data_IF_968416352828
#
_entry.id   IF_968416352828
#
_cell.length_a   1.000
_cell.length_b   1.000
_cell.length_c   1.000
_cell.angle_alpha   90.00
_cell.angle_beta   90.00
_cell.angle_gamma   90.00
#
_symmetry.space_group_name_H-M   'P 1'
#
loop_
_entity.id
_entity.type
_entity.pdbx_description
1 polymer ?
#
# COMPACT_ATOMS: atom_id res chain seq x y z
N UNK A 1 15.36 -21.70 -19.59
CA UNK A 1 15.36 -23.19 -18.82
C UNK A 1 15.44 -22.58 -17.38
N UNK A 2 14.49 -23.34 -16.37
CA UNK A 2 14.03 -22.71 -15.57
C UNK A 2 15.26 -23.01 -14.35
N UNK A 3 15.24 -21.74 -13.47
CA UNK A 3 16.25 -21.38 -12.29
C UNK A 3 16.54 -22.97 -11.43
N UNK A 4 17.47 -23.13 -11.27
CA UNK A 4 17.71 -24.52 -10.78
C UNK A 4 16.87 -24.34 -9.27
N UNK A 5 17.50 -22.98 -8.76
CA UNK A 5 16.44 -22.62 -7.42
C UNK A 5 15.08 -22.48 -7.34
N UNK A 6 13.97 -23.52 -6.91
CA UNK A 6 12.84 -23.43 -7.06
C UNK A 6 12.31 -22.23 -6.21
N UNK A 7 12.95 -21.91 -5.23
CA UNK A 7 12.28 -20.71 -4.60
C UNK A 7 12.14 -18.98 -5.45
N UNK A 8 12.92 -19.14 -6.93
CA UNK A 8 13.16 -18.25 -7.99
C UNK A 8 12.69 -18.91 -8.87
N UNK A 9 12.26 -20.16 -8.97
CA UNK A 9 11.96 -20.16 -10.02
C UNK A 9 10.05 -20.90 -10.62
N UNK A 10 9.60 -20.59 -11.72
CA UNK A 10 8.04 -20.36 -11.82
C UNK A 10 7.82 -21.95 -11.62
N UNK A 11 8.23 -22.80 -11.66
CA UNK A 11 7.95 -24.42 -11.96
C UNK A 11 6.55 -24.15 -10.44
N UNK A 12 7.30 -24.09 -9.44
CA UNK A 12 6.25 -24.20 -8.09
C UNK A 12 4.76 -23.57 -8.93
N UNK A 13 4.75 -22.61 -9.44
CA UNK A 13 3.64 -21.46 -9.52
C UNK A 13 2.94 -22.09 -10.62
N UNK A 14 3.32 -23.42 -11.70
CA UNK A 14 2.57 -23.89 -12.58
C UNK A 14 2.47 -25.02 -12.36
N UNK A 15 3.02 -25.52 -11.72
CA UNK A 15 2.29 -27.04 -10.90
C UNK A 15 1.13 -26.79 -10.02
N UNK A 16 0.80 -25.61 -9.45
CA UNK A 16 -0.36 -25.17 -8.16
C UNK A 16 -1.08 -25.17 -9.19
N UNK A 17 -0.83 -24.01 -10.10
CA UNK A 17 -2.12 -23.68 -10.97
C UNK A 17 -2.69 -24.49 -11.97
N UNK A 18 -1.79 -25.53 -12.51
CA UNK A 18 -2.33 -26.57 -13.87
C UNK A 18 -2.79 -27.97 -13.56
N UNK A 19 -3.58 -28.40 -13.61
CA UNK A 19 -3.48 -30.55 -13.36
C UNK A 19 -2.57 -31.13 -14.22
N UNK A 20 -2.22 -30.32 -15.40
CA UNK A 20 -1.01 -30.42 -16.56
C UNK A 20 0.12 -30.56 -15.90
N UNK A 21 1.39 -31.10 -16.44
CA UNK A 21 2.96 -30.80 -16.31
C UNK A 21 2.89 -29.59 -16.81
N UNK A 22 3.72 -28.73 -16.56
CA UNK A 22 4.28 -27.66 -16.64
C UNK A 22 4.76 -27.24 -18.48
N UNK A 23 5.51 -28.64 -18.73
CA UNK A 23 5.79 -28.92 -19.81
C UNK A 23 4.85 -29.21 -21.31
N UNK A 24 3.65 -29.52 -21.17
CA UNK A 24 2.52 -29.91 -21.65
C UNK A 24 1.99 -28.60 -22.67
N UNK A 25 1.77 -29.56 -23.68
CA UNK A 25 1.38 -28.76 -25.25
C UNK A 25 0.15 -28.98 -24.96
N UNK A 26 -1.22 -29.71 -24.24
CA UNK A 26 -2.03 -29.98 -24.32
C UNK A 26 -2.75 -29.46 -23.10
N UNK A 27 -4.35 -28.71 -23.31
CA UNK A 27 -5.11 -29.34 -22.58
C UNK A 27 -6.53 -29.12 -22.82
N UNK A 28 -7.86 -28.71 -21.92
CA UNK A 28 -9.00 -28.74 -22.26
C UNK A 28 -9.27 -27.46 -22.89
N UNK A 29 -10.82 -27.33 -23.35
CA UNK A 29 -11.57 -26.02 -23.26
C UNK A 29 -12.94 -26.07 -23.21
N UNK A 30 -13.77 -25.18 -23.09
CA UNK A 30 -14.99 -25.55 -23.17
C UNK A 30 -16.12 -26.14 -22.29
N UNK A 31 -15.21 -26.72 -20.91
CA UNK A 31 -15.86 -27.67 -20.08
C UNK A 31 -15.94 -27.58 -18.49
N UNK A 32 -15.46 -25.80 -18.57
CA UNK A 32 -15.41 -25.73 -16.79
C UNK A 32 -16.68 -25.03 -17.18
N UNK A 33 -18.24 -25.37 -17.16
CA UNK A 33 -19.29 -24.82 -17.26
C UNK A 33 -18.89 -22.69 -17.12
N UNK A 34 -18.22 -22.55 -17.53
CA UNK A 34 -17.66 -20.98 -17.54
C UNK A 34 -17.48 -20.19 -16.54
N UNK A 35 -17.91 -19.18 -15.44
CA UNK A 35 -17.81 -18.65 -14.16
C UNK A 35 -17.93 -19.72 -13.16
N UNK A 36 -18.74 -20.57 -13.14
CA UNK A 36 -18.97 -21.68 -12.12
C UNK A 36 -18.08 -22.61 -11.59
N UNK A 37 -16.89 -22.53 -12.52
CA UNK A 37 -15.00 -22.95 -12.14
C UNK A 37 -14.79 -22.31 -10.89
N UNK A 38 -13.54 -22.84 -10.00
CA UNK A 38 -13.23 -21.99 -8.87
C UNK A 38 -12.60 -20.75 -9.30
N UNK A 39 -11.81 -20.54 -10.04
CA UNK A 39 -11.47 -19.39 -10.97
C UNK A 39 -12.40 -18.05 -11.22
N UNK A 40 -13.69 -19.00 -11.38
CA UNK A 40 -15.23 -17.66 -11.43
C UNK A 40 -16.14 -17.41 -10.52
N UNK A 41 -14.80 -17.61 -9.12
CA UNK A 41 -15.91 -17.32 -7.64
C UNK A 41 -16.20 -15.64 -7.91
N UNK A 42 -15.16 -15.27 -7.75
CA UNK A 42 -15.44 -13.33 -7.88
C UNK A 42 -16.57 -13.08 -8.72
N UNK A 43 -16.60 -13.49 -9.92
CA UNK A 43 -17.56 -13.15 -11.36
C UNK A 43 -18.78 -13.35 -10.93
N UNK A 44 -19.29 -14.42 -10.11
CA UNK A 44 -20.07 -14.85 -9.39
C UNK A 44 -20.76 -14.08 -8.24
N UNK A 45 -20.02 -13.53 -7.28
CA UNK A 45 -19.85 -12.19 -6.18
C UNK A 45 -20.62 -11.06 -7.06
N UNK A 46 -19.76 -10.84 -8.14
CA UNK A 46 -20.32 -9.47 -8.82
C UNK A 46 -21.79 -9.78 -9.29
N UNK A 47 -21.88 -10.58 -9.84
CA UNK A 47 -23.50 -10.94 -10.18
C UNK A 47 -23.96 -10.53 -8.98
N UNK A 48 -24.08 -11.12 -7.79
CA UNK A 48 -25.05 -11.08 -6.88
C UNK A 48 -24.94 -9.24 -6.37
N UNK A 49 -23.76 -8.77 -5.77
CA UNK A 49 -23.67 -7.47 -5.83
C UNK A 49 -24.20 -6.67 -6.63
N UNK A 50 -24.32 -6.58 -8.17
CA UNK A 50 -24.74 -6.05 -8.99
C UNK A 50 -26.38 -5.91 -9.11
N UNK A 51 -26.92 -6.88 -8.14
CA UNK A 51 -28.57 -6.97 -8.32
C UNK A 51 -28.81 -6.06 -6.84
N UNK A 52 -28.19 -6.34 -6.18
CA UNK A 52 -28.45 -5.08 -5.03
C UNK A 52 -27.81 -3.46 -5.36
N UNK A 53 -27.19 -3.08 -6.16
CA UNK A 53 -26.68 -2.08 -6.98
C UNK A 53 -27.59 -1.71 -7.87
N UNK A 54 -28.67 -2.29 -8.66
CA UNK A 54 -29.75 -2.15 -9.66
C UNK A 54 -30.50 -1.42 -8.37
N UNK A 55 -31.58 -2.40 -7.41
CA UNK A 55 -32.60 -1.98 -6.62
C UNK A 55 -32.43 -0.88 -6.03
N UNK A 56 -30.99 -0.43 -5.70
CA UNK A 56 -30.71 0.52 -4.74
C UNK A 56 -31.10 1.75 -5.43
N UNK A 57 -30.77 1.84 -7.14
CA UNK A 57 -30.57 3.15 -8.33
C UNK A 57 -32.30 3.73 -8.04
N UNK A 58 -32.21 4.72 -8.08
CA UNK A 58 -33.33 5.72 -8.16
C UNK A 58 -34.37 5.18 -9.24
N UNK A 59 -33.62 4.96 -10.78
CA UNK A 59 -34.14 4.74 -11.71
C UNK A 59 -33.56 3.41 -12.21
N UNK A 60 -33.14 2.32 -11.59
CA UNK A 60 -32.81 0.94 -11.97
C UNK A 60 -31.73 1.11 -12.61
N UNK A 61 -30.90 1.94 -13.21
CA UNK A 61 -29.60 1.91 -13.98
C UNK A 61 -29.13 1.01 -14.32
N UNK A 62 -28.89 -0.21 -15.11
CA UNK A 62 -28.17 -1.37 -14.97
C UNK A 62 -26.93 -1.49 -14.50
N UNK A 63 -26.25 -2.71 -14.00
CA UNK A 63 -24.78 -2.27 -13.62
C UNK A 63 -24.34 -3.45 -14.39
N UNK A 64 -23.23 -4.25 -13.54
CA UNK A 64 -22.70 -5.65 -14.31
C UNK A 64 -23.65 -6.35 -14.37
N UNK A 65 -23.25 -7.07 -15.49
CA UNK A 65 -24.30 -8.14 -16.33
C UNK A 65 -22.82 -9.13 -17.22
N UNK A 66 -22.69 -9.89 -17.40
CA UNK A 66 -21.68 -11.16 -17.83
C UNK A 66 -22.47 -10.96 -19.87
N UNK A 67 -23.88 -10.93 -19.63
CA UNK A 67 -24.45 -11.57 -20.68
C UNK A 67 -24.38 -10.12 -21.70
N UNK A 68 -23.75 -8.85 -21.48
CA UNK A 68 -24.19 -7.57 -21.86
C UNK A 68 -22.78 -7.73 -22.51
N UNK A 69 -21.70 -8.21 -22.14
CA UNK A 69 -20.50 -8.44 -22.47
C UNK A 69 -19.96 -9.75 -23.06
N UNK A 70 -18.92 -10.28 -22.69
CA UNK A 70 -17.64 -11.38 -22.87
C UNK A 70 -18.35 -12.44 -21.93
N UNK A 71 -18.78 -13.44 -21.95
CA UNK A 71 -19.06 -14.52 -21.22
C UNK A 71 -17.23 -15.16 -21.13
N UNK A 72 -17.16 -15.24 -19.61
CA UNK A 72 -15.66 -15.83 -19.04
C UNK A 72 -15.52 -16.89 -18.60
N UNK A 73 -14.26 -17.38 -18.97
CA UNK A 73 -14.15 -18.81 -18.22
C UNK A 73 -14.41 -20.18 -19.25
N UNK A 74 -14.68 -19.82 -20.64
CA UNK A 74 -14.68 -20.74 -21.80
C UNK A 74 -13.30 -21.69 -21.26
N UNK A 75 -11.74 -20.73 -21.21
CA UNK A 75 -10.30 -21.82 -20.82
C UNK A 75 -10.59 -21.64 -18.88
N UNK A 76 -9.58 -22.06 -18.69
CA UNK A 76 -9.21 -22.20 -17.20
C UNK A 76 -8.57 -20.71 -16.56
N UNK A 77 -9.33 -20.73 -15.41
CA UNK A 77 -9.21 -18.94 -15.06
C UNK A 77 -8.08 -19.04 -13.59
N UNK A 78 -7.24 -19.20 -14.49
CA UNK A 78 -5.85 -19.49 -13.34
C UNK A 78 -5.99 -18.92 -12.34
N UNK A 79 -5.50 -18.96 -11.08
CA UNK A 79 -4.94 -18.08 -10.19
C UNK A 79 -3.12 -17.66 -10.58
N UNK A 80 -3.00 -16.96 -9.47
CA UNK A 80 -1.52 -16.39 -9.31
C UNK A 80 -0.94 -16.54 -8.36
N UNK A 81 -0.07 -16.77 -8.41
CA UNK A 81 1.21 -16.98 -6.65
C UNK A 81 1.69 -15.63 -6.56
N UNK A 82 1.91 -15.08 -5.46
CA UNK A 82 2.53 -14.11 -5.43
C UNK A 82 4.54 -14.22 -5.39
N UNK A 83 4.88 -13.36 -6.58
CA UNK A 83 6.21 -13.63 -6.56
C UNK A 83 7.58 -13.93 -5.48
N UNK A 84 8.11 -14.98 -5.16
CA UNK A 84 8.73 -15.52 -3.59
C UNK A 84 7.74 -15.62 -2.54
N UNK A 85 6.93 -15.85 -2.70
CA UNK A 85 5.75 -16.41 -1.22
C UNK A 85 5.09 -17.79 -1.94
N UNK A 86 4.62 -17.99 -1.49
CA UNK A 86 3.14 -19.33 -1.01
C UNK A 86 1.89 -18.98 -1.44
N UNK A 87 1.63 -17.71 -1.62
CA UNK A 87 0.35 -17.22 -1.51
C UNK A 87 -0.08 -17.02 -2.40
N UNK A 88 -1.24 -17.84 -3.06
CA UNK A 88 -1.68 -18.29 -4.12
C UNK A 88 -3.37 -17.16 -3.59
N UNK A 89 -3.96 -16.09 -5.28
CA UNK A 89 -4.87 -15.25 -5.35
C UNK A 89 -5.68 -15.69 -6.32
N UNK A 90 -6.86 -14.60 -6.47
CA UNK A 90 -8.13 -15.01 -7.47
C UNK A 90 -7.37 -13.71 -8.51
N UNK A 91 -7.33 -13.93 -9.50
CA UNK A 91 -6.50 -13.10 -10.81
C UNK A 91 -7.38 -11.50 -10.41
N UNK A 92 -8.62 -11.44 -10.07
CA UNK A 92 -9.24 -9.93 -10.29
C UNK A 92 -9.28 -9.57 -9.06
N UNK A 93 -8.79 -9.95 -7.50
CA UNK A 93 -8.32 -9.88 -6.60
C UNK A 93 -6.95 -9.08 -6.67
N UNK A 94 -6.51 -9.00 -7.82
CA UNK A 94 -5.71 -8.27 -8.00
C UNK A 94 -5.36 -7.09 -9.13
N UNK A 95 -6.73 -6.84 -9.00
CA UNK A 95 -7.28 -5.26 -9.55
C UNK A 95 -6.90 -4.22 -7.98
N UNK A 96 -6.11 -3.13 -8.93
CA UNK A 96 -5.94 -2.39 -7.47
C UNK A 96 -7.27 -1.70 -6.74
N UNK A 97 -8.27 -1.59 -7.34
CA UNK A 97 -9.60 -1.08 -6.95
C UNK A 97 -10.40 -2.29 -6.04
N UNK A 98 -10.01 -3.65 -5.98
CA UNK A 98 -10.12 -4.54 -5.20
C UNK A 98 -9.00 -5.11 -3.95
N UNK A 99 -8.13 -4.26 -4.19
CA UNK A 99 -7.03 -4.30 -3.32
C UNK A 99 -6.36 -3.48 -2.74
N UNK A 100 -6.87 -3.09 -1.26
CA UNK A 100 -6.58 -1.87 -0.23
C UNK A 100 -4.71 -1.99 -0.19
N UNK A 101 -4.13 -3.18 0.08
CA UNK A 101 -2.75 -2.89 -0.36
C UNK A 101 -2.08 -1.91 -1.27
N UNK A 102 -2.84 -2.01 -2.68
CA UNK A 102 -2.13 -1.72 -3.78
C UNK A 102 -2.61 0.02 -3.56
N UNK A 103 -3.87 0.15 -3.41
CA UNK A 103 -4.48 1.48 -2.97
C UNK A 103 -2.97 2.05 -1.76
N UNK A 104 -3.10 1.03 -0.92
CA UNK A 104 -2.12 2.17 0.34
C UNK A 104 -1.10 2.00 0.40
N UNK A 105 0.10 1.13 -0.68
CA UNK A 105 1.41 1.59 -1.49
C UNK A 105 1.45 2.71 -2.29
N UNK A 106 0.57 3.17 -2.44
CA UNK A 106 0.39 4.21 -3.50
C UNK A 106 0.24 5.90 -2.55
N UNK A 107 -0.41 5.65 -2.11
CA UNK A 107 -0.88 6.45 -1.38
C UNK A 107 -0.20 6.85 -0.13
N UNK A 108 0.34 5.83 0.58
CA UNK A 108 1.36 6.49 1.24
C UNK A 108 3.04 6.76 0.54
N UNK A 109 3.10 6.65 -0.84
CA UNK A 109 4.08 7.13 -1.37
C UNK A 109 3.66 8.71 -2.04
N UNK A 110 2.38 8.69 -2.39
CA UNK A 110 1.99 10.27 -2.24
C UNK A 110 1.73 11.11 -1.45
N UNK A 111 1.55 10.54 -0.24
CA UNK A 111 1.44 11.56 0.90
C UNK A 111 2.70 11.94 1.75
N UNK A 112 4.31 11.59 1.41
CA UNK A 112 5.27 11.82 1.83
C UNK A 112 6.25 12.69 1.15
N UNK A 113 6.72 13.47 1.85
CA UNK A 113 7.41 14.77 1.43
C UNK A 113 8.42 14.46 2.44
N UNK A 114 9.69 15.55 1.90
CA UNK A 114 11.04 15.69 2.77
C UNK A 114 11.66 16.92 2.97
N UNK A 115 11.64 17.66 3.52
CA UNK A 115 12.32 18.83 3.94
C UNK A 115 13.27 18.87 4.88
N UNK A 116 14.26 19.75 4.16
CA UNK A 116 15.69 20.14 4.84
C UNK A 116 15.17 21.46 5.92
N UNK A 117 15.90 21.33 7.25
CA UNK A 117 15.77 21.78 8.15
C UNK A 117 16.75 23.19 8.31
N UNK A 118 17.84 22.81 7.94
CA UNK A 118 19.01 23.27 8.24
C UNK A 118 19.03 25.11 7.74
N UNK A 119 18.33 25.10 6.45
CA UNK A 119 17.86 26.83 5.69
C UNK A 119 16.84 27.50 7.11
N UNK A 120 16.66 27.03 7.70
CA UNK A 120 14.88 27.17 8.77
C UNK A 120 16.03 27.78 10.19
N UNK A 121 16.89 26.90 10.14
CA UNK A 121 17.93 26.98 11.88
C UNK A 121 18.24 28.36 11.16
N UNK A 122 18.98 28.52 10.21
CA UNK A 122 20.08 29.09 9.71
C UNK A 122 19.26 31.48 9.76
N UNK A 123 17.84 31.14 9.04
CA UNK A 123 17.32 32.04 9.08
C UNK A 123 16.94 32.04 11.01
N UNK A 124 16.38 31.51 11.73
CA UNK A 124 16.47 31.38 13.39
C UNK A 124 17.79 32.64 13.87
N UNK A 125 18.72 31.38 13.30
CA UNK A 125 20.14 32.59 13.88
C UNK A 125 20.52 33.49 13.76
N UNK A 126 20.51 33.75 12.32
CA UNK A 126 20.87 34.83 11.48
C UNK A 126 20.17 36.14 11.75
N UNK A 127 19.20 35.69 11.46
CA UNK A 127 17.67 37.01 11.43
C UNK A 127 16.93 37.38 12.41
N UNK A 128 16.41 36.47 13.32
CA UNK A 128 15.87 36.61 14.15
C UNK A 128 17.01 37.01 15.94
N UNK A 129 18.12 35.98 15.85
CA UNK A 129 19.18 35.85 17.13
C UNK A 129 18.45 34.58 17.47
N UNK A 130 18.22 33.91 17.52
CA UNK A 130 17.48 32.71 18.13
C UNK A 130 17.96 31.43 18.04
N UNK A 131 18.46 31.03 19.39
CA UNK A 131 19.61 29.53 19.54
C UNK A 131 18.26 28.57 18.86
N UNK A 132 19.21 27.42 18.20
CA UNK A 132 18.46 26.14 18.06
C UNK A 132 19.66 25.41 18.49
N UNK A 133 19.12 24.47 19.27
CA UNK A 133 19.87 23.55 20.37
C UNK A 133 18.54 21.81 20.20
N UNK A 134 19.02 21.16 20.25
CA UNK A 134 18.59 20.02 20.13
C UNK A 134 17.14 19.30 21.10
N UNK A 135 17.40 20.52 22.55
CA UNK A 135 15.95 19.95 23.14
C UNK A 135 15.00 21.29 22.45
N UNK A 136 15.61 22.28 21.40
CA UNK A 136 14.25 23.28 20.53
C UNK A 136 14.44 22.82 19.34
N UNK A 137 14.79 21.83 18.79
CA UNK A 137 13.97 20.74 17.79
C UNK A 137 13.26 19.59 18.52
N UNK A 138 13.10 18.99 19.62
CA UNK A 138 12.54 18.00 20.35
C UNK A 138 11.24 18.95 20.31
N UNK A 139 11.41 19.79 20.86
CA UNK A 139 9.97 20.92 21.52
C UNK A 139 9.30 21.03 19.85
N UNK A 140 10.05 21.54 18.86
CA UNK A 140 9.38 21.67 17.51
C UNK A 140 8.76 20.35 16.99
N UNK A 141 9.64 19.24 17.05
CA UNK A 141 8.68 18.14 16.82
C UNK A 141 7.49 17.32 17.34
N UNK A 142 7.16 18.01 18.88
CA UNK A 142 6.22 17.46 19.41
C UNK A 142 5.46 18.51 19.04
N UNK A 143 5.21 19.82 18.98
CA UNK A 143 4.06 21.01 18.25
C UNK A 143 4.24 20.22 16.90
N UNK A 144 5.15 20.02 16.19
CA UNK A 144 4.78 19.70 14.43
C UNK A 144 3.62 17.98 14.59
N UNK A 145 4.45 17.02 15.63
CA UNK A 145 3.24 16.57 15.48
C UNK A 145 2.08 16.49 15.92
N UNK A 146 1.96 17.44 16.39
CA UNK A 146 0.19 17.79 16.99
C UNK A 146 -0.25 18.93 15.55
N UNK A 147 0.33 19.68 15.35
CA UNK A 147 -0.40 20.81 14.47
C UNK A 147 -0.70 19.74 12.69
N UNK A 148 0.39 19.31 12.52
CA UNK A 148 0.49 18.45 11.44
C UNK A 148 -1.04 17.66 10.81
N UNK A 149 -1.15 16.64 11.83
CA UNK A 149 -2.70 16.07 11.39
C UNK A 149 -4.00 17.20 11.20
N UNK A 150 -3.44 18.71 11.52
CA UNK A 150 -4.46 19.43 11.84
C UNK A 150 -5.30 19.89 12.97
N UNK A 151 -4.30 20.16 13.94
CA UNK A 151 -4.65 20.42 15.02
C UNK A 151 -3.85 21.98 15.30
N UNK A 152 -5.10 22.95 16.45
CA UNK A 152 -4.20 24.26 16.05
C UNK A 152 -3.35 24.21 17.61
N UNK A 153 -2.64 25.55 17.10
CA UNK A 153 -1.25 25.99 17.90
C UNK A 153 -1.23 26.93 18.96
N UNK A 154 -2.37 27.90 17.78
CA UNK A 154 -2.25 29.66 17.79
C UNK A 154 -4.10 29.99 18.20
N UNK A 155 -4.61 29.83 17.43
CA UNK A 155 -6.29 30.75 17.46
C UNK A 155 -7.20 30.16 18.44
N UNK A 156 -7.94 30.96 18.58
CA UNK A 156 -9.39 30.04 19.11
C UNK A 156 -10.03 29.99 18.03
N UNK A 157 -11.12 29.20 18.71
CA UNK A 157 -12.13 28.48 17.88
C UNK A 157 -12.25 28.29 16.67
N UNK A 158 -11.03 27.58 16.68
CA UNK A 158 -10.85 26.66 15.50
C UNK A 158 -11.74 25.17 15.30
N UNK A 159 -11.75 24.75 14.46
CA UNK A 159 -11.76 23.21 13.98
C UNK A 159 -11.12 22.29 13.95
N UNK A 160 -10.74 21.24 14.04
CA UNK A 160 -9.75 20.10 14.35
C UNK A 160 -10.14 18.75 14.21
N UNK A 161 -9.15 18.20 13.40
CA UNK A 161 -9.25 17.15 12.63
C UNK A 161 -9.87 15.77 14.04
N UNK A 162 -10.68 14.45 13.71
CA UNK A 162 -10.61 13.55 14.96
C UNK A 162 -9.39 12.58 14.36
N UNK A 163 -8.72 12.58 15.61
CA UNK A 163 -7.09 12.21 15.43
C UNK A 163 -7.71 10.97 15.11
N UNK A 164 -8.10 10.06 15.03
CA UNK A 164 -8.54 8.24 15.01
C UNK A 164 -8.33 8.44 13.43
N UNK A 165 -8.78 9.45 12.64
CA UNK A 165 -9.41 9.64 11.23
C UNK A 165 -7.72 9.67 10.36
N UNK A 166 -6.69 10.35 11.08
CA UNK A 166 -5.16 11.24 10.68
C UNK A 166 -4.20 10.60 11.50
N UNK A 167 -4.43 9.36 11.68
CA UNK A 167 -3.06 8.46 12.73
C UNK A 167 -2.33 8.20 12.16
N UNK A 168 -1.90 7.97 10.68
CA UNK A 168 -1.36 7.85 10.07
C UNK A 168 -0.30 8.88 9.16
N UNK A 169 -0.53 10.30 9.79
CA UNK A 169 0.08 11.20 9.48
C UNK A 169 1.17 11.82 10.86
N UNK A 170 2.63 12.43 10.47
CA UNK A 170 3.19 12.41 11.34
C UNK A 170 4.60 12.41 10.64
N UNK A 171 5.56 13.63 11.26
CA UNK A 171 7.06 13.23 11.29
C UNK A 171 8.11 13.20 12.26
N UNK A 172 9.15 12.67 11.33
CA UNK A 172 10.12 12.44 12.01
C UNK A 172 11.44 13.12 10.95
N UNK A 173 12.45 13.14 11.95
CA UNK A 173 13.98 13.70 11.23
C UNK A 173 14.86 12.72 11.44
N UNK A 174 16.05 12.35 10.17
CA UNK A 174 16.57 11.89 10.17
C UNK A 174 17.94 12.97 9.86
N UNK A 175 19.34 12.23 10.36
CA UNK A 175 20.16 13.28 10.44
C UNK A 175 21.83 12.03 10.53
N UNK A 176 23.10 12.42 9.46
CA UNK A 176 24.32 12.11 9.47
C UNK A 176 24.80 12.61 10.86
N UNK A 177 24.64 12.91 11.13
CA UNK A 177 25.53 13.87 12.42
C UNK A 177 24.61 12.62 13.80
N UNK A 178 25.62 11.61 14.19
CA UNK A 178 25.28 10.52 15.76
C UNK A 178 25.19 11.27 16.55
N UNK A 179 26.00 12.48 16.80
CA UNK A 179 26.03 13.35 18.18
C UNK A 179 24.94 14.25 18.03
N UNK A 180 24.00 14.65 17.20
CA UNK A 180 22.71 15.11 16.96
C UNK A 180 21.84 14.49 17.22
N UNK A 181 21.73 13.17 16.40
CA UNK A 181 21.03 12.05 16.67
C UNK A 181 20.52 11.41 17.79
N UNK A 182 21.46 11.26 18.68
CA UNK A 182 21.59 10.73 20.18
C UNK A 182 20.97 12.19 20.83
N UNK A 183 21.08 13.03 20.64
CA UNK A 183 20.15 14.23 21.55
C UNK A 183 19.05 14.40 20.98
N UNK A 184 18.62 14.08 20.30
CA UNK A 184 17.45 14.27 19.96
C UNK A 184 16.41 12.93 20.69
N UNK A 185 15.23 13.17 20.81
CA UNK A 185 14.55 12.29 21.33
C UNK A 185 13.60 11.23 20.20
N UNK A 186 14.04 9.82 20.62
CA UNK A 186 13.63 8.64 19.78
C UNK A 186 12.03 8.28 19.29
N UNK A 187 11.04 9.43 20.03
CA UNK A 187 10.03 9.02 19.36
C UNK A 187 9.93 9.62 17.93
N UNK A 188 11.15 10.73 17.26
CA UNK A 188 10.85 11.66 16.36
C UNK A 188 12.09 11.12 15.54
N UNK A 189 12.87 10.74 15.67
CA UNK A 189 13.80 9.68 15.46
C UNK A 189 13.64 8.84 14.36
N UNK A 190 14.48 8.92 12.79
CA UNK A 190 14.32 7.95 12.08
C UNK A 190 15.83 7.76 12.09
N UNK A 191 16.46 6.85 12.50
CA UNK A 191 17.59 6.41 13.43
C UNK A 191 18.56 5.55 12.38
N UNK A 192 18.95 5.78 11.05
CA UNK A 192 19.71 5.34 9.83
C UNK A 192 20.56 4.51 10.73
N UNK A 193 21.14 4.30 11.74
CA UNK A 193 22.32 3.15 11.83
C UNK A 193 21.37 2.11 12.47
N UNK A 194 20.08 2.31 12.57
CA UNK A 194 19.30 1.45 12.98
C UNK A 194 19.06 0.52 11.82
N UNK A 195 18.17 1.72 10.79
CA UNK A 195 17.57 1.15 9.85
C UNK A 195 18.50 0.31 8.35
N UNK A 196 19.30 0.55 8.50
CA UNK A 196 20.68 -0.05 7.61
C UNK A 196 21.79 -0.07 8.25
N UNK A 197 21.43 -1.86 8.89
CA UNK A 197 22.92 -2.00 9.59
C UNK A 197 23.64 -2.84 8.66
N UNK A 198 23.20 -3.12 7.24
CA UNK A 198 23.95 -4.14 6.58
C UNK A 198 24.91 -3.16 5.62
N UNK A 199 25.84 -4.03 5.31
CA UNK A 199 27.36 -3.71 4.87
C UNK A 199 27.70 -4.79 4.08
N UNK A 200 28.83 -4.22 2.67
CA UNK A 200 29.47 -5.26 2.11
C UNK A 200 31.38 -4.79 2.34
N UNK A 201 32.08 -5.33 3.40
CA UNK A 201 33.15 -5.63 3.02
C UNK A 201 34.30 -5.57 1.95
#
# INVERSE_FOLDING_TARGET
>A
MPVQNLEHSFLKAMSDKFAEKPESTKTKFYVYGGIEQKGGMRKREFIEDAKKIVESRVSGTPAYNPDVGMPQGQRFLMPYMMNHTDIMVNHDDLHWVNNAAMQQCHDDMRRTIILGMDDAHAILETRLSKEVTPDTINNYMEVINHALPGAATIQEHMVETKPALVADSYSKIFTGDDDLADAIDRRFLLDINKEFPAGWE
#
